data_IF_435394513405
#
_entry.id   IF_435394513405
#
_cell.length_a   1.000
_cell.length_b   1.000
_cell.length_c   1.000
_cell.angle_alpha   90.00
_cell.angle_beta   90.00
_cell.angle_gamma   90.00
#
_symmetry.space_group_name_H-M   'P 1'
#
loop_
_entity.id
_entity.type
_entity.pdbx_description
1 polymer ?
#
# COMPACT_ATOMS: atom_id res chain seq x y z
N UNK A 1 -4.55 -11.64 -3.78
CA UNK A 1 -4.98 -11.29 -2.58
C UNK A 1 -6.61 -11.30 -2.56
N UNK A 2 -6.83 -12.17 -1.18
CA UNK A 2 -8.00 -12.95 -0.82
C UNK A 2 -9.27 -11.86 -0.53
N UNK A 3 -8.78 -10.80 0.20
CA UNK A 3 -9.33 -9.56 1.08
C UNK A 3 -11.12 -9.40 0.78
N UNK A 4 -11.25 -9.30 -0.68
CA UNK A 4 -12.40 -9.21 -0.99
C UNK A 4 -12.89 -10.25 -1.94
N UNK A 5 -14.23 -10.73 -2.42
CA UNK A 5 -14.11 -11.10 -3.53
C UNK A 5 -13.99 -10.66 -4.54
N UNK A 6 -13.74 -11.70 -5.69
CA UNK A 6 -13.34 -11.06 -7.01
C UNK A 6 -14.62 -9.72 -7.40
N UNK A 7 -15.52 -10.22 -8.00
CA UNK A 7 -16.93 -9.36 -7.94
C UNK A 7 -17.25 -8.35 -7.55
N UNK A 8 -16.46 -8.03 -6.32
CA UNK A 8 -16.62 -6.59 -6.01
C UNK A 8 -14.94 -5.35 -6.21
N UNK A 9 -14.33 -5.94 -6.58
CA UNK A 9 -12.98 -5.48 -7.32
C UNK A 9 -13.37 -4.17 -8.29
N UNK A 10 -14.14 -4.71 -9.31
CA UNK A 10 -13.72 -3.76 -10.64
C UNK A 10 -15.03 -2.41 -10.13
N UNK A 11 -15.54 -2.43 -8.94
CA UNK A 11 -15.98 -0.88 -8.51
C UNK A 11 -15.07 -0.68 -7.73
N UNK A 12 -13.87 -1.11 -7.25
CA UNK A 12 -13.03 -0.53 -6.69
C UNK A 12 -11.32 0.06 -7.42
N UNK A 13 -11.24 -0.71 -8.51
CA UNK A 13 -10.37 -0.70 -9.92
C UNK A 13 -9.88 0.51 -10.16
N UNK A 14 -11.23 0.78 -10.97
CA UNK A 14 -11.16 2.21 -11.54
C UNK A 14 -10.39 3.89 -10.51
N UNK A 15 -11.22 3.16 -9.52
CA UNK A 15 -10.58 4.31 -8.23
C UNK A 15 -9.02 4.43 -7.78
N UNK A 16 -9.03 2.73 -7.59
CA UNK A 16 -7.60 2.68 -7.03
C UNK A 16 -6.59 3.71 -8.28
N UNK A 17 -6.82 3.43 -9.44
CA UNK A 17 -5.94 3.62 -10.70
C UNK A 17 -5.93 5.13 -10.96
N UNK A 18 -7.21 5.75 -10.90
CA UNK A 18 -7.69 7.30 -10.67
C UNK A 18 -6.52 7.69 -9.57
N UNK A 19 -6.44 7.37 -8.40
CA UNK A 19 -5.93 7.48 -7.08
C UNK A 19 -4.19 6.95 -7.18
N UNK A 20 -4.10 6.52 -7.64
CA UNK A 20 -2.04 5.99 -8.36
C UNK A 20 -2.10 6.72 -9.15
N UNK A 21 -2.87 7.26 -9.99
CA UNK A 21 -2.46 8.78 -11.05
C UNK A 21 -2.25 9.61 -10.36
N UNK A 22 -3.20 10.19 -9.32
CA UNK A 22 -2.81 11.64 -8.96
C UNK A 22 -1.52 11.12 -7.88
N UNK A 23 -1.54 10.16 -7.31
CA UNK A 23 -0.14 9.87 -6.22
C UNK A 23 1.13 10.92 -7.02
N UNK A 24 1.09 10.03 -8.46
CA UNK A 24 2.32 10.03 -9.26
C UNK A 24 2.51 11.51 -9.66
N UNK A 25 1.13 11.99 -10.10
CA UNK A 25 1.42 13.91 -10.47
C UNK A 25 1.74 14.68 -9.05
N UNK A 26 1.06 14.53 -8.12
CA UNK A 26 1.88 14.96 -6.62
C UNK A 26 2.98 14.57 -6.34
N UNK A 27 3.45 13.69 -6.80
CA UNK A 27 5.18 13.23 -6.45
C UNK A 27 6.26 13.90 -6.98
N UNK A 28 5.34 14.30 -8.36
CA UNK A 28 6.41 15.02 -9.32
C UNK A 28 6.50 16.18 -9.20
N UNK A 29 5.42 16.84 -8.34
CA UNK A 29 5.31 18.38 -7.94
C UNK A 29 5.77 18.66 -6.71
N UNK A 30 6.11 17.67 -5.78
CA UNK A 30 6.95 17.63 -4.18
C UNK A 30 8.57 17.97 -4.61
N UNK A 31 8.81 16.98 -5.53
CA UNK A 31 10.54 17.10 -5.87
C UNK A 31 10.74 15.82 -6.49
N UNK A 32 11.60 15.01 -5.86
CA UNK A 32 11.83 13.54 -6.63
C UNK A 32 10.76 12.63 -6.09
N UNK A 33 10.35 12.22 -7.70
CA UNK A 33 9.21 11.30 -7.93
C UNK A 33 9.97 9.81 -7.64
N UNK A 34 11.18 9.88 -7.65
CA UNK A 34 11.46 8.50 -7.52
C UNK A 34 11.27 8.33 -5.71
N UNK A 35 11.03 8.92 -4.88
CA UNK A 35 11.01 8.58 -3.75
C UNK A 35 10.07 9.28 -2.73
N UNK A 36 8.97 10.93 -3.00
CA UNK A 36 8.03 11.61 -2.56
C UNK A 36 7.04 10.57 -2.64
N UNK A 37 6.53 9.89 -3.81
CA UNK A 37 5.82 9.10 -4.10
C UNK A 37 5.20 8.01 -2.46
N UNK A 38 6.55 8.03 -1.93
CA UNK A 38 6.00 7.28 -0.63
C UNK A 38 4.97 8.23 0.77
N UNK A 39 5.82 9.36 0.42
CA UNK A 39 5.29 9.78 1.60
C UNK A 39 3.50 10.65 1.10
N UNK A 40 4.04 10.92 0.17
CA UNK A 40 2.11 11.08 -0.71
C UNK A 40 1.45 9.71 -0.47
N UNK A 41 1.95 8.28 -0.57
CA UNK A 41 0.87 7.38 -0.85
C UNK A 41 0.79 7.02 0.59
N UNK A 42 1.63 7.31 1.57
CA UNK A 42 0.87 7.48 3.20
C UNK A 42 0.00 8.32 3.38
N UNK A 43 -0.05 9.28 2.92
CA UNK A 43 -1.13 10.56 3.31
C UNK A 43 -2.46 9.89 2.84
N UNK A 44 -2.34 9.43 1.44
CA UNK A 44 -3.88 8.66 0.94
C UNK A 44 -4.33 7.80 1.58
N UNK A 45 -3.22 6.40 1.96
CA UNK A 45 -3.79 5.54 2.93
C UNK A 45 -4.43 5.70 4.57
N UNK A 46 -3.44 6.99 4.91
CA UNK A 46 -3.98 7.53 6.13
C UNK A 46 -5.27 8.06 5.94
N UNK A 47 -5.42 8.80 5.31
CA UNK A 47 -6.91 9.91 5.18
C UNK A 47 -7.86 8.90 4.14
N UNK A 48 -7.78 8.00 3.56
CA UNK A 48 -9.13 7.03 3.15
C UNK A 48 -9.04 6.02 4.29
N UNK A 49 -7.97 5.66 5.23
CA UNK A 49 -8.82 4.96 6.63
C UNK A 49 -9.23 5.85 7.35
N UNK A 50 -9.28 6.87 7.32
CA UNK A 50 -10.19 8.12 8.11
C UNK A 50 -11.35 7.80 7.61
N UNK A 51 -11.37 8.16 6.71
CA UNK A 51 -13.21 8.46 5.84
C UNK A 51 -13.42 6.80 5.84
N UNK A 52 -12.82 5.82 5.83
CA UNK A 52 -13.66 4.25 6.06
C UNK A 52 -13.79 3.76 7.23
N UNK A 53 -13.44 4.70 8.52
CA UNK A 53 -13.40 4.12 9.78
C UNK A 53 -14.86 4.20 10.37
N UNK A 54 -15.51 3.78 10.54
CA UNK A 54 -17.24 4.04 10.94
C UNK A 54 -17.07 5.26 12.37
N UNK A 55 -16.69 4.98 13.17
CA UNK A 55 -16.44 5.55 15.06
C UNK A 55 -15.18 5.77 14.75
N UNK A 56 -14.88 7.12 16.28
CA UNK A 56 -13.10 7.17 16.62
C UNK A 56 -13.45 6.30 18.10
N UNK A 57 -13.53 4.79 17.84
CA UNK A 57 -13.49 4.03 18.95
C UNK A 57 -12.13 2.98 18.57
N UNK A 58 -11.62 2.49 19.85
CA UNK A 58 -10.40 1.87 19.76
C UNK A 58 -10.39 0.81 19.15
N UNK A 59 -11.69 0.21 19.57
CA UNK A 59 -11.61 -1.45 18.31
C UNK A 59 -11.18 -1.13 17.27
N UNK A 60 -12.15 0.16 16.30
CA UNK A 60 -12.11 0.70 14.85
C UNK A 60 -10.80 1.09 14.53
N UNK A 61 -9.84 1.78 15.47
CA UNK A 61 -8.26 2.07 15.49
C UNK A 61 -7.47 1.06 15.26
N UNK A 62 -7.24 -0.09 16.39
CA UNK A 62 -7.32 -1.34 15.93
C UNK A 62 -7.41 -2.28 15.39
N UNK A 63 -8.80 -2.35 14.67
CA UNK A 63 -9.01 -3.19 13.23
C UNK A 63 -8.25 -2.80 11.96
N UNK A 64 -7.99 -1.31 11.96
CA UNK A 64 -7.27 -0.41 10.89
C UNK A 64 -5.41 -0.05 10.97
N UNK A 65 -5.47 -0.31 12.08
CA UNK A 65 -3.84 -0.36 12.25
C UNK A 65 -3.39 -2.31 12.15
N UNK A 66 -4.58 -3.11 12.66
CA UNK A 66 -3.98 -4.41 11.96
C UNK A 66 -3.83 -4.40 10.62
N UNK A 67 -4.86 -3.81 10.04
CA UNK A 67 -5.39 -4.25 8.18
C UNK A 67 -3.50 -3.21 8.10
N UNK A 68 -3.55 -2.23 8.50
CA UNK A 68 -2.06 -1.38 7.80
C UNK A 68 -0.89 -2.77 8.26
N UNK A 69 -0.61 -3.13 8.95
CA UNK A 69 -0.05 -4.17 9.47
C UNK A 69 0.80 -5.85 8.49
N UNK A 70 -0.87 -5.92 8.19
CA UNK A 70 -1.19 -7.16 7.42
C UNK A 70 -0.56 -6.34 5.72
N UNK A 71 -0.77 -5.24 5.54
CA UNK A 71 -0.69 -4.88 3.95
C UNK A 71 0.76 -5.18 3.60
N UNK A 72 1.43 -4.07 4.90
CA UNK A 72 2.89 -4.36 4.59
C UNK A 72 3.64 -5.68 4.87
N UNK A 73 3.02 -6.28 5.51
CA UNK A 73 3.83 -8.03 5.57
C UNK A 73 3.24 -8.27 4.49
N UNK A 74 2.56 -8.19 3.68
CA UNK A 74 1.86 -8.95 2.40
C UNK A 74 2.73 -8.30 1.44
N UNK A 75 2.97 -7.16 1.15
CA UNK A 75 3.60 -6.35 0.45
C UNK A 75 5.18 -6.75 0.30
N UNK A 76 5.93 -7.40 1.20
CA UNK A 76 7.14 -7.96 1.67
C UNK A 76 6.90 -9.18 0.88
N UNK A 77 5.75 -10.03 1.73
CA UNK A 77 6.05 -11.63 1.51
C UNK A 77 5.71 -11.48 -0.14
N UNK A 78 4.87 -10.43 -0.94
CA UNK A 78 4.57 -10.91 -2.31
C UNK A 78 5.25 -10.18 -3.37
N UNK A 79 6.15 -9.16 -2.78
CA UNK A 79 6.64 -8.19 -3.87
C UNK A 79 8.32 -8.32 -3.74
N UNK A 80 8.95 -8.20 -2.39
CA UNK A 80 9.91 -7.69 -1.72
C UNK A 80 10.78 -9.10 -1.62
N UNK A 81 9.91 -10.36 -0.77
CA UNK A 81 11.09 -11.12 -1.14
C UNK A 81 11.29 -11.83 -2.43
N UNK A 82 10.45 -12.20 -2.98
CA UNK A 82 10.76 -12.48 -4.53
C UNK A 82 12.48 -11.73 -5.25
N UNK A 83 12.01 -10.71 -5.09
CA UNK A 83 13.36 -9.59 -5.46
C UNK A 83 14.15 -9.98 -4.47
N UNK A 84 14.19 -10.12 -3.65
CA UNK A 84 15.27 -10.58 -2.57
C UNK A 84 15.99 -12.01 -3.12
N UNK A 85 15.13 -12.95 -3.37
CA UNK A 85 15.68 -14.29 -3.61
C UNK A 85 16.63 -14.09 -4.93
N UNK A 86 15.67 -13.76 -6.35
CA UNK A 86 16.70 -13.17 -7.59
C UNK A 86 18.09 -12.26 -7.00
N UNK A 87 18.27 -11.58 -5.76
CA UNK A 87 19.34 -10.69 -5.63
C UNK A 87 20.25 -11.94 -4.80
N UNK A 88 19.75 -12.85 -4.32
CA UNK A 88 20.62 -14.26 -3.74
C UNK A 88 21.32 -14.69 -4.56
N UNK A 89 20.29 -14.95 -5.63
CA UNK A 89 21.06 -16.42 -6.66
C UNK A 89 22.22 -14.96 -7.20
N UNK A 90 21.96 -14.15 -7.35
CA UNK A 90 23.09 -12.76 -8.24
C UNK A 90 24.51 -12.21 -7.14
N UNK A 91 23.58 -12.01 -6.15
CA UNK A 91 25.09 -11.63 -5.08
C UNK A 91 25.58 -12.52 -4.07
N UNK A 92 24.87 -13.90 -4.15
CA UNK A 92 25.02 -14.46 -3.28
C UNK A 92 24.08 -14.33 -1.70
N UNK A 93 23.49 -15.12 -0.71
CA UNK A 93 23.09 -14.57 0.35
C UNK A 93 24.29 -14.18 1.52
N UNK A 94 23.78 -13.16 2.77
CA UNK A 94 24.11 -12.88 3.99
C UNK A 94 24.98 -14.20 4.47
N UNK A 95 24.80 -15.09 4.58
CA UNK A 95 24.99 -16.48 5.24
C UNK A 95 25.57 -17.86 4.72
#
# INVERSE_FOLDING_TARGET
MPYIPQQHRPKLDPKIEELAKAIKEVSKELGDEKTDFAGVLNYCCTRLALEVIPERRYKFMALVHGAFGTMAEEFYRRYVAPYENEQIEKNGDVY
#
